data_IF_587023489873
#
_entry.id   IF_587023489873
#
_cell.length_a   1.000
_cell.length_b   1.000
_cell.length_c   1.000
_cell.angle_alpha   90.00
_cell.angle_beta   90.00
_cell.angle_gamma   90.00
#
_symmetry.space_group_name_H-M   'P 1'
#
loop_
_entity.id
_entity.type
_entity.pdbx_description
1 polymer ?
#
# COMPACT_ATOMS: atom_id res chain seq x y z
N UNK A 1 -8.92 -17.98 -8.24
CA UNK A 1 -8.31 -16.65 -8.51
C UNK A 1 -9.49 -15.60 -8.88
N UNK A 2 -10.18 -14.07 -8.28
CA UNK A 2 -10.91 -13.84 -8.61
C UNK A 2 -10.87 -12.97 -10.51
N UNK A 3 -11.28 -13.13 -11.23
CA UNK A 3 -10.77 -12.62 -12.84
C UNK A 3 -11.85 -11.32 -12.74
N UNK A 4 -10.76 -10.33 -12.51
CA UNK A 4 -12.00 -8.97 -12.47
C UNK A 4 -11.66 -8.19 -13.72
N UNK A 5 -12.42 -7.94 -14.82
CA UNK A 5 -12.03 -7.00 -15.83
C UNK A 5 -11.30 -5.81 -15.33
N UNK A 6 -10.17 -5.75 -16.04
CA UNK A 6 -9.50 -3.92 -15.83
C UNK A 6 -9.27 -3.50 -17.25
N UNK A 7 -10.14 -2.42 -17.26
CA UNK A 7 -9.95 -1.53 -18.86
C UNK A 7 -9.14 -0.40 -18.28
N UNK A 8 -7.91 0.11 -19.18
CA UNK A 8 -6.81 0.95 -18.89
C UNK A 8 -7.39 1.92 -19.94
N UNK A 9 -7.05 3.17 -19.96
CA UNK A 9 -7.78 4.40 -20.79
C UNK A 9 -6.15 5.26 -21.33
N UNK A 10 -6.03 5.82 -22.31
CA UNK A 10 -5.22 6.56 -22.33
C UNK A 10 -4.65 7.75 -21.52
N UNK A 11 -3.77 8.46 -20.87
CA UNK A 11 -3.53 9.34 -20.20
C UNK A 11 -4.36 10.35 -20.25
N UNK A 12 -4.79 10.84 -21.21
CA UNK A 12 -5.55 12.12 -21.43
C UNK A 12 -6.99 11.84 -21.47
N UNK A 13 -7.45 10.67 -20.99
CA UNK A 13 -8.92 10.63 -21.75
C UNK A 13 -9.92 10.87 -20.14
N UNK A 14 -10.72 12.15 -20.61
CA UNK A 14 -11.70 12.39 -19.51
C UNK A 14 -12.37 11.07 -19.04
N UNK A 15 -12.31 11.10 -17.75
CA UNK A 15 -13.47 9.58 -17.43
C UNK A 15 -14.11 11.07 -15.85
N UNK A 16 -15.42 10.21 -15.99
CA UNK A 16 -15.93 10.41 -14.47
C UNK A 16 -15.02 10.26 -13.21
N UNK A 17 -15.17 11.39 -12.32
CA UNK A 17 -14.54 11.16 -11.03
C UNK A 17 -14.88 9.69 -10.62
N UNK A 18 -15.91 8.83 -10.40
CA UNK A 18 -16.46 7.92 -9.66
C UNK A 18 -15.67 6.77 -11.07
N UNK A 19 -15.20 6.87 -11.99
CA UNK A 19 -14.69 5.80 -13.11
C UNK A 19 -13.35 6.10 -12.80
N UNK A 20 -12.68 6.94 -12.44
CA UNK A 20 -10.84 6.94 -12.24
C UNK A 20 -10.67 5.52 -10.68
N UNK A 21 -9.54 5.10 -11.45
CA UNK A 21 -9.01 3.81 -10.53
C UNK A 21 -8.76 4.89 -8.99
N UNK A 22 -8.13 6.23 -9.01
CA UNK A 22 -8.29 6.47 -7.63
C UNK A 22 -8.99 6.82 -6.78
N UNK A 23 -10.21 7.26 -7.16
CA UNK A 23 -11.62 7.08 -6.73
C UNK A 23 -11.80 6.28 -6.44
N UNK A 24 -11.55 4.62 -7.46
CA UNK A 24 -12.05 3.23 -6.66
C UNK A 24 -10.93 2.70 -5.42
N UNK A 25 -10.19 2.99 -5.72
CA UNK A 25 -9.01 3.14 -4.59
C UNK A 25 -9.12 3.31 -2.89
N UNK A 26 -9.70 4.92 -3.24
CA UNK A 26 -9.90 5.90 -1.78
C UNK A 26 -11.57 5.35 -1.79
N UNK A 27 -12.41 4.90 -2.36
CA UNK A 27 -13.60 4.36 -2.09
C UNK A 27 -13.39 2.57 -0.88
N UNK A 28 -12.81 2.01 -1.53
CA UNK A 28 -12.52 0.97 -0.58
C UNK A 28 -11.49 1.29 0.52
N UNK A 29 -11.01 2.14 0.50
CA UNK A 29 -9.94 2.54 1.76
C UNK A 29 -10.55 3.11 2.36
N UNK A 30 -11.49 3.95 2.26
CA UNK A 30 -12.49 4.36 3.44
C UNK A 30 -13.63 3.58 3.82
N UNK A 31 -13.72 2.96 3.29
CA UNK A 31 -14.68 1.15 4.00
C UNK A 31 -14.59 1.01 4.93
N UNK A 32 -15.92 1.51 6.20
CA UNK A 32 -15.69 1.13 6.99
C UNK A 32 -16.20 -0.76 7.52
N UNK A 33 -16.51 -1.54 6.45
CA UNK A 33 -16.70 -2.97 6.41
C UNK A 33 -15.30 -3.39 7.66
N UNK A 34 -15.64 -4.30 8.60
CA UNK A 34 -15.56 -4.73 9.99
C UNK A 34 -13.93 -6.03 9.36
N UNK A 35 -13.00 -5.32 10.33
CA UNK A 35 -11.96 -6.08 10.30
C UNK A 35 -12.26 -7.74 10.70
N UNK A 36 -11.62 -8.95 9.82
CA UNK A 36 -11.82 -9.68 10.26
C UNK A 36 -10.67 -10.22 11.28
N UNK A 37 -11.17 -11.17 12.53
CA UNK A 37 -10.10 -11.34 13.50
C UNK A 37 -9.16 -11.61 13.37
N UNK A 38 -8.60 -12.83 12.07
CA UNK A 38 -7.57 -13.13 11.36
C UNK A 38 -6.83 -12.46 10.73
N UNK A 39 -7.93 -11.59 10.19
CA UNK A 39 -6.67 -10.73 9.59
C UNK A 39 -5.82 -9.63 9.69
N UNK A 40 -6.88 -9.33 11.21
CA UNK A 40 -6.22 -8.34 12.20
C UNK A 40 -4.75 -8.92 12.84
N UNK A 41 -4.92 -10.29 13.13
CA UNK A 41 -4.09 -10.72 13.78
C UNK A 41 -2.62 -10.87 12.57
N UNK A 42 -2.88 -11.02 11.49
CA UNK A 42 -1.90 -10.97 10.17
C UNK A 42 -1.31 -9.59 9.93
N UNK A 43 -2.06 -8.44 10.27
CA UNK A 43 -1.67 -7.18 10.25
C UNK A 43 -0.74 -7.00 11.54
N UNK A 44 -1.02 -7.59 12.32
CA UNK A 44 0.13 -7.34 13.62
C UNK A 44 1.06 -7.99 13.13
N UNK A 45 1.57 -9.57 12.79
CA UNK A 45 2.72 -10.28 12.01
C UNK A 45 3.02 -9.72 10.80
N UNK A 46 2.07 -8.82 10.46
CA UNK A 46 3.23 -8.01 9.19
C UNK A 46 3.92 -6.75 9.45
N UNK A 47 3.21 -6.31 10.34
CA UNK A 47 3.87 -5.19 11.10
C UNK A 47 5.51 -5.66 11.68
N UNK A 48 5.21 -6.56 12.72
CA UNK A 48 6.48 -6.90 13.15
C UNK A 48 7.26 -7.47 12.36
N UNK A 49 7.23 -8.07 11.56
CA UNK A 49 7.99 -8.77 10.16
C UNK A 49 9.06 -7.46 9.59
N UNK A 50 8.25 -6.45 9.12
CA UNK A 50 8.35 -5.42 8.33
C UNK A 50 9.62 -4.96 9.83
N UNK A 51 9.13 -4.32 10.63
CA UNK A 51 9.90 -3.66 12.04
C UNK A 51 11.22 -4.46 11.96
N UNK A 52 11.31 -5.68 12.42
CA UNK A 52 12.38 -6.60 11.93
C UNK A 52 13.30 -7.05 10.90
N UNK A 53 12.88 -6.88 9.83
CA UNK A 53 13.50 -6.86 8.76
C UNK A 53 14.12 -4.99 8.70
N UNK A 54 13.34 -4.28 9.00
CA UNK A 54 14.39 -2.77 8.64
C UNK A 54 15.20 -2.38 9.90
N UNK A 55 14.97 -3.08 11.00
CA UNK A 55 16.00 -3.26 12.21
C UNK A 55 17.17 -3.85 11.57
N UNK A 56 17.07 -5.20 11.25
CA UNK A 56 18.53 -6.13 10.62
C UNK A 56 18.92 -5.45 9.45
N UNK A 57 18.19 -4.30 9.11
CA UNK A 57 18.70 -3.63 7.47
C UNK A 57 19.68 -2.60 7.97
N UNK A 58 19.06 -1.86 9.33
CA UNK A 58 19.45 -0.19 9.95
C UNK A 58 20.62 0.57 9.45
N UNK A 59 22.06 -0.60 9.07
CA UNK A 59 22.88 -0.17 8.73
C UNK A 59 23.43 -0.39 7.48
N UNK A 60 23.06 -1.07 6.21
CA UNK A 60 23.23 -1.52 5.57
C UNK A 60 23.22 -0.41 4.30
N UNK A 61 24.18 -0.34 3.81
CA UNK A 61 24.95 0.91 2.90
C UNK A 61 23.41 1.56 1.81
N UNK A 62 22.87 0.96 1.23
CA UNK A 62 22.07 1.44 0.62
C UNK A 62 20.56 2.27 1.84
N UNK A 63 20.03 1.82 2.70
CA UNK A 63 19.47 1.85 3.77
C UNK A 63 20.26 2.89 4.76
N UNK A 64 21.38 2.92 5.27
CA UNK A 64 22.00 4.37 5.56
C UNK A 64 22.01 5.85 4.63
N UNK A 65 22.32 5.39 3.60
CA UNK A 65 22.19 6.32 2.77
C UNK A 65 20.76 7.44 2.71
N UNK A 66 19.99 6.42 1.94
CA UNK A 66 18.31 6.61 1.82
C UNK A 66 17.81 7.63 3.57
N UNK A 67 18.30 7.13 4.46
CA UNK A 67 18.10 7.80 6.07
C UNK A 67 18.61 9.06 5.95
N UNK A 68 20.17 9.19 5.56
CA UNK A 68 20.65 10.38 5.70
C UNK A 68 19.84 11.40 5.11
N UNK A 69 19.31 10.99 3.50
CA UNK A 69 19.32 11.79 2.39
C UNK A 69 17.00 12.20 3.15
N UNK A 70 17.32 11.55 3.87
CA UNK A 70 15.43 11.83 4.71
C UNK A 70 15.66 12.99 5.56
N UNK A 71 16.07 12.84 6.27
CA UNK A 71 17.03 13.74 7.67
C UNK A 71 17.66 15.12 7.45
N UNK A 72 17.87 14.92 5.72
CA UNK A 72 19.08 16.28 5.08
C UNK A 72 17.98 17.34 4.85
#
# INVERSE_FOLDING_TARGET
MISRNVKVFPSGTPLPKTEQRAWKLAAVATDSAPALPEVAAMVVNRVIDNAAVAIAAITRAPVAQARSQAGG
#
